data_IF_329224362435
#
_entry.id   IF_329224362435
#
_cell.length_a   1.000
_cell.length_b   1.000
_cell.length_c   1.000
_cell.angle_alpha   90.00
_cell.angle_beta   90.00
_cell.angle_gamma   90.00
#
_symmetry.space_group_name_H-M   'P 1'
#
loop_
_entity.id
_entity.type
_entity.pdbx_description
1 polymer ?
#
# COMPACT_ATOMS: atom_id res chain seq x y z
N UNK A 1 4.35 22.02 -10.24
CA UNK A 1 4.06 21.13 -9.40
C UNK A 1 4.04 21.90 -8.00
N UNK A 2 2.54 21.91 -7.74
CA UNK A 2 2.70 22.55 -6.32
C UNK A 2 2.98 21.02 -5.38
N UNK A 3 3.71 21.47 -4.52
CA UNK A 3 3.84 20.94 -3.10
C UNK A 3 3.42 21.35 -2.22
N UNK A 4 2.89 20.28 -1.49
CA UNK A 4 2.28 20.16 0.12
C UNK A 4 3.27 19.26 0.28
N UNK A 5 4.09 19.10 1.37
CA UNK A 5 4.91 18.02 1.65
C UNK A 5 4.39 16.68 1.77
N UNK A 6 2.82 16.41 1.41
CA UNK A 6 2.75 15.24 1.76
C UNK A 6 1.38 14.89 0.60
N UNK A 7 1.51 15.95 -0.25
CA UNK A 7 0.85 15.46 -1.91
C UNK A 7 1.72 16.31 -3.18
N UNK A 8 2.26 15.68 -4.08
CA UNK A 8 2.63 16.36 -5.39
C UNK A 8 1.22 15.86 -6.24
N UNK A 9 0.82 16.88 -6.98
CA UNK A 9 -0.13 16.96 -7.88
C UNK A 9 0.53 17.68 -9.07
N UNK A 10 -0.16 17.05 -10.06
CA UNK A 10 0.19 17.56 -11.13
C UNK A 10 -0.80 18.40 -12.27
N UNK A 11 -0.44 19.69 -12.24
CA UNK A 11 -1.42 21.27 -12.79
C UNK A 11 -1.85 20.64 -14.38
N UNK A 12 -1.58 19.64 -14.93
CA UNK A 12 -2.28 19.67 -16.25
C UNK A 12 -2.78 18.30 -16.23
N UNK A 13 -2.12 17.21 -15.77
CA UNK A 13 -3.33 15.60 -16.19
C UNK A 13 -3.96 15.56 -14.68
N UNK A 14 -3.86 16.56 -13.78
CA UNK A 14 -4.50 16.37 -12.11
C UNK A 14 -4.14 15.39 -11.56
N UNK A 15 -3.37 13.91 -11.81
CA UNK A 15 -2.77 13.33 -10.87
C UNK A 15 -1.88 13.31 -9.68
N UNK A 16 -1.95 12.92 -8.62
CA UNK A 16 -1.69 13.23 -7.54
C UNK A 16 -1.34 11.96 -7.08
N UNK A 17 0.00 11.62 -6.15
CA UNK A 17 0.94 11.09 -5.40
C UNK A 17 0.41 11.96 -4.49
N UNK A 18 0.33 10.50 -2.62
CA UNK A 18 -0.41 10.82 -1.89
C UNK A 18 0.94 10.20 -1.19
N UNK A 19 1.43 11.48 0.06
CA UNK A 19 1.79 10.18 1.41
C UNK A 19 0.72 10.13 2.34
N UNK A 20 0.77 8.97 2.73
CA UNK A 20 -0.06 8.69 3.61
C UNK A 20 0.45 7.30 4.58
N UNK A 21 0.12 7.54 5.66
CA UNK A 21 0.67 6.65 7.10
C UNK A 21 -0.54 5.86 6.91
N UNK A 22 -0.32 4.50 7.25
CA UNK A 22 -0.97 2.93 7.38
C UNK A 22 -2.10 2.95 8.27
N UNK A 23 -2.01 3.42 9.35
CA UNK A 23 -2.30 3.65 10.15
C UNK A 23 -3.42 4.45 10.30
N UNK A 24 -3.75 5.32 8.88
CA UNK A 24 -4.65 6.43 9.18
C UNK A 24 -6.00 5.92 8.86
N UNK A 25 -7.14 6.28 9.32
CA UNK A 25 -8.66 5.81 9.03
C UNK A 25 -9.26 5.98 7.55
N UNK A 26 -8.20 7.02 6.59
CA UNK A 26 -8.76 7.42 5.44
C UNK A 26 -8.32 6.92 4.68
N UNK A 27 -7.93 5.77 4.24
CA UNK A 27 -7.39 4.58 3.31
C UNK A 27 -8.13 4.38 2.28
N UNK A 28 -9.71 4.18 2.66
CA UNK A 28 -10.75 3.15 2.15
C UNK A 28 -11.75 4.20 1.36
N UNK A 29 -11.12 5.04 1.88
CA UNK A 29 -12.10 6.61 0.89
C UNK A 29 -11.20 7.01 -0.82
N UNK A 30 -9.83 6.20 -0.58
CA UNK A 30 -9.49 6.38 -1.74
C UNK A 30 -9.56 5.82 -3.36
N UNK A 31 -9.57 5.74 -4.35
CA UNK A 31 -9.79 4.62 -5.25
C UNK A 31 -8.26 5.29 -5.72
N UNK A 32 -7.34 4.29 -5.10
CA UNK A 32 -5.64 4.29 -5.76
C UNK A 32 -5.49 3.59 -7.32
N UNK A 33 -5.51 4.19 -8.09
CA UNK A 33 -4.51 3.49 -9.24
C UNK A 33 -3.61 2.81 -9.29
N UNK A 34 -2.73 3.22 -8.11
CA UNK A 34 -1.37 2.72 -7.87
C UNK A 34 -1.03 2.80 -6.53
N UNK A 35 -0.74 1.84 -5.45
CA UNK A 35 -0.46 2.33 -4.29
C UNK A 35 0.79 1.34 -3.89
N UNK A 36 1.85 2.02 -2.97
CA UNK A 36 2.99 0.60 -2.79
C UNK A 36 3.08 0.98 -0.94
N UNK A 37 2.80 0.34 -0.46
CA UNK A 37 3.27 -0.37 1.10
C UNK A 37 3.82 -0.83 0.95
N UNK A 38 4.77 0.03 2.29
CA UNK A 38 6.40 0.37 2.56
C UNK A 38 6.01 -0.34 4.24
N UNK A 39 7.32 -1.02 4.66
CA UNK A 39 7.50 -2.15 5.57
C UNK A 39 6.58 -3.03 5.93
N UNK A 40 6.07 -3.83 4.92
CA UNK A 40 5.34 -5.06 5.37
C UNK A 40 5.44 -6.28 6.21
N UNK A 41 6.83 -5.81 6.44
CA UNK A 41 7.74 -7.14 7.26
C UNK A 41 7.50 -6.43 8.59
N UNK A 42 7.16 -5.49 9.17
CA UNK A 42 7.58 -4.85 10.37
C UNK A 42 6.21 -5.63 11.40
N UNK A 43 6.81 -5.72 12.69
CA UNK A 43 6.01 -6.43 13.76
C UNK A 43 4.62 -5.90 13.87
N UNK A 44 4.48 -4.12 13.59
CA UNK A 44 3.62 -3.64 13.89
C UNK A 44 3.07 -3.42 12.53
N UNK A 45 2.80 -3.69 11.62
CA UNK A 45 2.03 -3.94 10.53
C UNK A 45 0.78 -4.17 11.11
N UNK A 46 -0.65 -3.14 10.32
CA UNK A 46 -1.41 -3.06 10.57
C UNK A 46 -2.19 -4.09 9.40
N UNK A 47 -2.51 -5.01 9.56
CA UNK A 47 -2.86 -6.00 8.11
C UNK A 47 -4.29 -5.17 7.91
N UNK A 48 -4.98 -4.55 8.40
CA UNK A 48 -6.22 -3.62 7.80
C UNK A 48 -6.06 -2.78 6.61
N UNK A 49 -4.36 -2.54 6.88
CA UNK A 49 -4.12 -1.77 5.39
C UNK A 49 -4.30 -2.29 4.23
N UNK A 50 -4.13 -3.76 4.29
CA UNK A 50 -4.42 -4.49 2.76
C UNK A 50 -6.28 -4.27 2.29
N UNK A 51 -7.07 -4.07 3.63
CA UNK A 51 -8.06 -5.00 3.18
C UNK A 51 -8.95 -3.37 2.68
N UNK A 52 -7.95 -2.30 3.68
CA UNK A 52 -8.50 -0.50 3.20
C UNK A 52 -8.42 -0.31 1.97
N UNK A 53 -6.57 -0.69 1.66
CA UNK A 53 -5.90 -0.18 0.00
C UNK A 53 -7.01 -1.13 -0.63
N UNK A 54 -7.22 -2.02 -0.62
CA UNK A 54 -7.67 -3.00 -1.87
C UNK A 54 -9.14 -3.15 -1.64
N UNK A 55 -10.09 -2.47 -1.04
CA UNK A 55 -11.48 -2.43 -1.15
C UNK A 55 -11.70 -1.40 -1.72
N UNK A 56 -10.78 0.00 -1.78
CA UNK A 56 -11.54 1.29 -2.01
C UNK A 56 -10.66 0.84 -4.08
N UNK A 57 -10.25 0.09 -4.04
CA UNK A 57 -9.37 -0.52 -5.38
C UNK A 57 -10.64 -1.17 -5.99
N UNK A 58 -11.32 -2.19 -5.35
CA UNK A 58 -12.14 -2.72 -6.54
C UNK A 58 -13.02 -2.55 -8.08
N UNK A 59 -13.08 -1.20 -7.63
CA UNK A 59 -13.88 -0.58 -9.25
C UNK A 59 -12.78 0.09 -10.02
N UNK A 60 -11.45 0.37 -9.54
CA UNK A 60 -10.36 0.77 -10.54
C UNK A 60 -10.19 0.18 -11.38
N UNK A 61 -9.93 -0.09 -12.66
CA UNK A 61 -9.32 -0.51 -13.80
C UNK A 61 -7.92 -0.57 -13.64
N UNK A 62 -7.04 -1.52 -14.27
CA UNK A 62 -5.60 -1.67 -13.73
C UNK A 62 -4.93 -1.12 -12.83
N UNK A 63 -5.55 -1.36 -11.51
CA UNK A 63 -5.08 -1.11 -10.17
C UNK A 63 -3.75 -1.95 -9.65
N UNK A 64 -2.90 -1.13 -9.68
CA UNK A 64 -1.76 -2.28 -9.11
C UNK A 64 -1.48 -1.83 -7.58
N UNK A 65 -1.37 -2.78 -6.78
CA UNK A 65 -0.73 -2.48 -5.54
C UNK A 65 0.46 -3.38 -5.35
N UNK A 66 1.64 -2.99 -4.60
CA UNK A 66 3.29 -3.34 -4.15
C UNK A 66 3.07 -3.28 -2.86
N UNK A 67 3.13 -4.57 -2.11
CA UNK A 67 4.29 -4.52 -1.02
C UNK A 67 5.16 -4.69 -0.91
N UNK A 68 6.17 -3.59 0.06
CA UNK A 68 7.83 -3.93 -0.34
C UNK A 68 8.17 -3.71 1.10
N UNK A 69 9.62 -4.30 1.33
CA UNK A 69 9.68 -4.28 2.84
C UNK A 69 11.48 -4.80 2.75
N UNK A 70 11.92 -4.49 3.93
CA UNK A 70 13.36 -5.38 4.51
C UNK A 70 12.67 -6.62 5.18
N UNK A 71 13.60 -7.28 4.82
CA UNK A 71 13.29 -8.82 5.97
C UNK A 71 13.39 -8.57 7.05
N UNK A 72 12.53 -8.61 8.34
CA UNK A 72 12.97 -8.63 9.62
C UNK A 72 12.91 -10.24 10.03
N UNK A 73 13.41 -9.87 11.45
CA UNK A 73 13.72 -11.62 12.58
C UNK A 73 12.27 -12.26 12.78
N UNK A 74 10.98 -11.42 12.77
CA UNK A 74 9.68 -11.82 13.45
C UNK A 74 8.92 -12.70 12.30
N UNK A 75 8.70 -14.42 12.20
CA UNK A 75 8.73 -14.63 10.92
C UNK A 75 6.74 -15.00 10.86
N UNK A 76 6.48 -14.07 12.10
CA UNK A 76 4.62 -13.87 12.76
C UNK A 76 4.19 -13.43 11.67
N UNK A 77 4.87 -12.02 11.16
CA UNK A 77 4.17 -10.99 10.36
C UNK A 77 2.99 -12.22 8.88
N UNK A 78 2.74 -10.93 8.63
CA UNK A 78 2.01 -11.40 6.99
C UNK A 78 2.84 -11.94 6.39
N UNK A 79 3.62 -11.03 5.70
CA UNK A 79 4.52 -10.78 4.63
C UNK A 79 5.21 -12.54 4.51
N UNK A 80 5.69 -13.25 5.62
CA UNK A 80 6.18 -14.23 5.69
C UNK A 80 5.35 -15.84 5.22
N UNK A 81 4.33 -15.65 5.66
CA UNK A 81 3.44 -16.39 5.30
C UNK A 81 3.40 -16.11 3.73
N UNK A 82 2.77 -14.93 3.24
CA UNK A 82 2.71 -14.69 1.96
C UNK A 82 3.92 -15.25 1.16
N UNK A 83 5.31 -14.85 1.40
CA UNK A 83 6.27 -15.32 1.02
C UNK A 83 6.39 -16.43 0.96
N UNK A 84 6.42 -17.51 1.51
CA UNK A 84 6.31 -19.13 1.83
C UNK A 84 4.85 -19.51 1.06
N UNK A 85 4.29 -18.98 0.56
CA UNK A 85 2.69 -19.22 -0.45
C UNK A 85 3.33 -18.96 -1.86
N UNK A 86 3.85 -17.77 -2.15
CA UNK A 86 4.13 -17.43 -3.52
C UNK A 86 5.44 -18.76 -3.45
N UNK A 87 6.20 -18.40 -2.85
CA UNK A 87 7.68 -19.96 -3.60
C UNK A 87 7.34 -21.09 -3.32
N UNK A 88 5.73 -21.43 -2.81
CA UNK A 88 5.19 -22.79 -3.39
C UNK A 88 4.32 -23.00 -4.81
N UNK A 89 3.72 -21.56 -4.59
CA UNK A 89 2.83 -21.90 -6.10
C UNK A 89 4.01 -21.28 -7.54
N UNK A 90 5.33 -20.84 -6.99
CA UNK A 90 6.35 -20.60 -8.30
C UNK A 90 7.19 -22.34 -8.54
#
# INVERSE_FOLDING_TARGET
IAINDDVLKSTKTQNQILRMTAGSAQLDAFHFLFATVDEYGDENFNSDVISKVTSGQVQTSNRQTFFISTAYSNPKVPMYSDVRRLTKVM
#
